data_IF_384497235736
#
_entry.id   IF_384497235736
#
_cell.length_a   1.000
_cell.length_b   1.000
_cell.length_c   1.000
_cell.angle_alpha   90.00
_cell.angle_beta   90.00
_cell.angle_gamma   90.00
#
_symmetry.space_group_name_H-M   'P 1'
#
loop_
_entity.id
_entity.type
_entity.pdbx_description
1 polymer ?
#
# COMPACT_ATOMS: atom_id res chain seq x y z
N UNK A 1 3.14 19.88 -3.20
CA UNK A 1 2.62 18.48 -3.73
C UNK A 1 3.74 17.35 -3.38
N UNK A 2 3.17 16.77 -3.03
CA UNK A 2 4.10 15.56 -2.79
C UNK A 2 3.94 14.22 -3.69
N UNK A 3 4.75 13.28 -3.96
CA UNK A 3 4.72 12.13 -4.31
C UNK A 3 4.98 11.23 -4.13
N UNK A 4 5.09 9.75 -3.35
CA UNK A 4 5.74 8.83 -3.46
C UNK A 4 5.87 7.86 -4.37
N UNK A 5 7.21 7.47 -4.27
CA UNK A 5 7.35 6.20 -5.24
C UNK A 5 8.12 4.90 -4.67
N UNK A 6 7.87 3.77 -5.12
CA UNK A 6 8.18 2.74 -4.55
C UNK A 6 8.77 1.78 -5.78
N UNK A 7 10.13 1.39 -5.59
CA UNK A 7 11.28 1.40 -6.51
C UNK A 7 13.03 0.95 -5.89
N UNK A 8 12.92 0.05 -7.07
CA UNK A 8 14.37 -0.60 -6.79
C UNK A 8 14.82 -1.00 -7.77
N UNK A 9 14.59 -2.33 -8.26
CA UNK A 9 16.01 -2.91 -9.28
C UNK A 9 15.62 -2.53 -10.66
N UNK A 10 14.36 -1.55 -11.02
CA UNK A 10 14.02 -1.56 -12.43
C UNK A 10 14.54 -0.38 -12.58
N UNK A 11 14.90 0.49 -11.78
CA UNK A 11 15.48 1.84 -12.19
C UNK A 11 16.61 2.37 -10.56
N UNK A 12 17.88 2.91 -11.41
CA UNK A 12 18.85 3.45 -9.83
C UNK A 12 17.75 5.34 -9.75
N UNK A 13 18.19 5.36 -8.63
CA UNK A 13 18.58 6.60 -8.14
C UNK A 13 18.14 7.73 -9.06
N UNK A 14 19.37 7.76 -9.58
CA UNK A 14 20.01 8.42 -10.11
C UNK A 14 19.10 8.75 -11.49
N UNK A 15 18.77 7.90 -12.36
CA UNK A 15 17.78 7.85 -13.23
C UNK A 15 16.78 8.73 -13.01
N UNK A 16 15.98 8.21 -11.72
CA UNK A 16 14.59 9.26 -11.28
C UNK A 16 14.88 10.62 -10.35
N UNK A 17 16.50 11.28 -9.87
CA UNK A 17 16.57 12.19 -10.04
C UNK A 17 16.96 12.99 -10.91
N UNK A 18 17.50 12.72 -12.61
CA UNK A 18 17.67 12.98 -13.45
C UNK A 18 16.30 13.42 -14.38
N UNK A 19 14.88 13.00 -13.89
CA UNK A 19 14.17 12.80 -14.54
C UNK A 19 13.13 13.91 -13.89
N UNK A 20 12.78 13.62 -12.85
CA UNK A 20 12.31 14.50 -11.44
C UNK A 20 13.09 15.73 -10.60
N UNK A 21 13.98 16.67 -11.56
CA UNK A 21 14.92 17.34 -10.68
C UNK A 21 13.61 18.39 -10.79
N UNK A 22 13.65 19.02 -9.48
CA UNK A 22 12.71 20.23 -9.07
C UNK A 22 11.21 19.83 -8.64
N UNK A 23 10.72 18.46 -8.85
CA UNK A 23 9.76 17.64 -7.96
C UNK A 23 9.90 17.51 -6.34
N UNK A 24 8.75 17.08 -5.98
CA UNK A 24 8.90 17.17 -4.28
C UNK A 24 8.03 15.61 -4.53
N UNK A 25 9.12 14.66 -4.34
CA UNK A 25 8.73 13.32 -4.18
C UNK A 25 9.49 12.45 -3.16
N UNK A 26 9.11 11.39 -2.50
CA UNK A 26 10.02 10.71 -1.42
C UNK A 26 10.52 9.16 -2.21
N UNK A 27 11.57 8.19 -1.76
CA UNK A 27 11.66 7.64 -2.65
C UNK A 27 11.57 6.49 -1.78
N UNK A 28 11.09 5.43 -1.39
CA UNK A 28 10.43 3.96 -0.79
C UNK A 28 11.06 2.64 -1.37
N UNK A 29 11.59 1.90 -0.63
CA UNK A 29 12.22 0.68 -1.55
C UNK A 29 10.91 -0.22 -2.11
N UNK A 30 11.18 -0.94 -2.83
CA UNK A 30 10.09 -2.42 -3.12
C UNK A 30 8.74 -2.65 -2.22
N UNK A 31 7.67 -1.99 -2.86
CA UNK A 31 6.63 -2.13 -2.21
C UNK A 31 6.65 -3.73 -1.38
N UNK A 32 6.12 -3.71 0.00
CA UNK A 32 5.66 -4.67 1.11
C UNK A 32 4.15 -4.50 0.99
N UNK A 33 3.85 -5.61 1.91
CA UNK A 33 2.26 -5.60 2.69
C UNK A 33 2.58 -4.21 3.58
N UNK A 34 1.67 -3.48 3.68
CA UNK A 34 1.47 -2.21 4.78
C UNK A 34 2.27 -0.86 4.55
N UNK A 35 3.11 -1.31 2.96
CA UNK A 35 4.10 -0.49 3.08
C UNK A 35 2.84 0.99 2.32
N UNK A 36 2.27 0.73 1.80
CA UNK A 36 0.68 1.72 0.69
C UNK A 36 0.27 2.19 1.56
N UNK A 37 -0.15 1.76 2.57
CA UNK A 37 -1.04 1.98 3.83
C UNK A 37 -0.57 3.10 4.63
N UNK A 38 1.06 2.85 4.73
CA UNK A 38 1.89 3.70 5.94
C UNK A 38 2.25 4.72 4.69
N UNK A 39 2.66 4.86 3.70
CA UNK A 39 2.72 5.85 2.63
C UNK A 39 1.09 6.69 2.55
N UNK A 40 0.25 6.16 2.66
CA UNK A 40 -1.02 7.44 2.71
C UNK A 40 -1.19 7.95 4.02
N UNK A 41 -0.52 7.27 5.38
CA UNK A 41 -0.49 8.49 6.35
C UNK A 41 0.26 10.10 5.85
N UNK A 42 1.09 9.79 4.94
CA UNK A 42 1.75 10.58 4.58
C UNK A 42 1.02 12.00 3.54
N UNK A 43 -0.23 11.76 3.26
CA UNK A 43 -1.35 12.12 2.62
C UNK A 43 -0.58 12.46 1.33
N UNK A 44 -0.20 11.74 0.61
CA UNK A 44 1.34 12.15 -0.58
C UNK A 44 -0.35 12.78 -1.60
N UNK A 45 -0.12 13.71 -2.28
CA UNK A 45 -1.13 13.57 -3.96
C UNK A 45 -0.60 12.42 -4.56
N UNK A 46 -0.33 11.82 -5.02
CA UNK A 46 0.21 10.34 -6.16
C UNK A 46 0.97 9.36 -5.43
N UNK A 47 1.00 8.38 -5.83
CA UNK A 47 1.63 7.09 -5.29
C UNK A 47 2.46 6.63 -6.23
N UNK A 48 3.31 6.05 -6.72
CA UNK A 48 3.96 5.15 -8.18
C UNK A 48 4.61 3.95 -7.42
N UNK A 49 4.20 3.04 -7.92
CA UNK A 49 4.17 1.72 -8.02
C UNK A 49 5.09 0.83 -9.10
N UNK A 50 6.87 1.06 -8.64
CA UNK A 50 7.15 0.45 -9.62
C UNK A 50 7.52 -1.49 -9.70
N UNK A 51 8.25 -1.43 -8.35
CA UNK A 51 8.64 -2.45 -7.53
C UNK A 51 7.93 -2.73 -6.45
N UNK A 52 7.99 -4.36 -6.26
CA UNK A 52 7.66 -4.75 -5.20
C UNK A 52 8.32 -6.15 -4.82
N UNK A 53 8.32 -6.60 -3.76
CA UNK A 53 9.39 -7.55 -2.84
C UNK A 53 7.81 -9.05 -3.28
N UNK A 54 8.76 -10.29 -3.44
CA UNK A 54 8.62 -11.27 -4.07
C UNK A 54 8.78 -12.58 -2.76
N UNK A 55 7.52 -13.62 -2.95
CA UNK A 55 8.17 -14.72 -1.67
C UNK A 55 9.15 -13.98 -0.48
N UNK A 56 9.68 -13.64 -0.08
CA UNK A 56 10.38 -13.20 1.35
C UNK A 56 9.82 -12.66 2.33
N UNK A 57 8.70 -11.68 2.03
CA UNK A 57 7.79 -10.60 2.55
C UNK A 57 6.33 -10.81 1.62
N UNK A 58 5.44 -10.83 2.74
CA UNK A 58 3.87 -10.47 1.61
C UNK A 58 4.48 -9.70 0.58
N UNK A 59 3.59 -9.83 -0.34
CA UNK A 59 3.41 -8.46 -1.10
C UNK A 59 2.16 -7.39 -1.13
N UNK A 60 2.25 -6.85 -1.78
CA UNK A 60 1.38 -4.93 -1.46
C UNK A 60 -0.17 -6.02 -1.38
N UNK A 61 -0.69 -5.66 -0.41
CA UNK A 61 -1.84 -6.62 -1.28
C UNK A 61 -3.02 -5.09 -2.06
N UNK A 62 -4.04 -5.46 -3.19
CA UNK A 62 -4.68 -5.04 -3.38
C UNK A 62 -5.56 -3.91 -2.91
N UNK A 63 -6.16 -4.48 -1.30
CA UNK A 63 -6.84 -3.40 -0.33
C UNK A 63 -6.07 -2.49 -0.12
N UNK A 64 -4.91 -2.33 -0.18
CA UNK A 64 -4.29 -1.21 0.50
C UNK A 64 -4.35 -0.20 -0.50
N UNK A 65 -4.05 -0.66 -1.79
CA UNK A 65 -4.10 0.13 -3.31
C UNK A 65 -5.43 0.96 -2.97
N UNK A 66 -6.85 -0.02 -3.24
CA UNK A 66 -8.05 0.63 -2.83
C UNK A 66 -8.31 1.32 -1.84
N UNK A 67 -7.88 1.09 -0.56
CA UNK A 67 -7.41 2.12 0.14
C UNK A 67 -6.48 3.52 0.01
N UNK A 68 -5.73 3.51 -0.66
CA UNK A 68 -5.22 4.38 -1.09
C UNK A 68 -5.88 5.88 -1.84
N UNK A 69 -6.57 4.88 -2.87
CA UNK A 69 -7.41 5.41 -3.93
C UNK A 69 -8.96 6.15 -3.11
N UNK A 70 -9.35 5.20 -2.06
CA UNK A 70 -10.14 5.70 -1.51
C UNK A 70 -10.30 6.90 -0.60
N UNK A 71 -8.94 7.02 -0.24
CA UNK A 71 -8.02 8.73 0.46
C UNK A 71 -8.35 9.70 -0.75
N UNK A 72 -8.25 9.56 -1.46
CA UNK A 72 -7.87 10.38 -2.59
C UNK A 72 -6.49 10.81 -3.27
N UNK A 73 -6.01 9.48 -2.80
CA UNK A 73 -4.55 9.77 -3.65
C UNK A 73 -4.41 8.66 -5.25
N UNK A 74 -4.10 9.57 -5.94
CA UNK A 74 -3.54 8.91 -7.17
C UNK A 74 -2.82 8.00 -7.16
N UNK A 75 -3.42 6.86 -7.88
CA UNK A 75 -2.10 5.91 -8.05
C UNK A 75 -1.59 5.50 -9.44
N UNK A 76 -0.56 5.18 -9.37
CA UNK A 76 0.19 4.82 -10.76
C UNK A 76 0.86 3.24 -10.23
N UNK A 77 1.11 2.40 -12.03
CA UNK A 77 1.93 1.30 -11.42
C UNK A 77 2.28 0.92 -13.23
N UNK A 78 3.50 0.43 -12.86
CA UNK A 78 4.17 0.51 -14.48
C UNK A 78 5.45 -1.13 -13.74
N UNK A 79 6.12 -1.62 -15.16
CA UNK A 79 7.67 -2.32 -14.72
C UNK A 79 7.39 -3.77 -14.54
N UNK A 80 6.65 -4.13 -13.22
CA UNK A 80 7.12 -5.19 -12.06
C UNK A 80 5.98 -5.54 -11.03
N UNK A 81 6.01 -5.62 -10.35
CA UNK A 81 4.41 -5.46 -9.06
C UNK A 81 3.85 -4.59 -9.40
N UNK A 82 4.39 -3.37 -9.84
CA UNK A 82 3.58 -2.39 -10.15
C UNK A 82 2.15 -2.73 -11.30
N UNK A 83 2.71 -2.77 -12.38
CA UNK A 83 2.35 -3.21 -13.30
C UNK A 83 1.01 -4.48 -13.32
N UNK A 84 1.38 -5.33 -12.98
CA UNK A 84 0.43 -6.80 -12.45
C UNK A 84 -0.51 -5.51 -11.54
N UNK A 85 -0.27 -5.19 -10.63
CA UNK A 85 -1.49 -4.11 -9.87
C UNK A 85 -2.18 -3.65 -10.47
N UNK A 86 -1.52 -3.15 -11.32
CA UNK A 86 -2.46 -1.66 -12.35
C UNK A 86 -3.28 -2.64 -13.02
N UNK A 87 -2.98 -3.90 -13.86
CA UNK A 87 -4.25 -4.26 -14.34
C UNK A 87 -4.88 -5.48 -13.79
N UNK A 88 -4.98 -5.38 -12.70
CA UNK A 88 -5.79 -5.95 -11.60
C UNK A 88 -7.02 -4.71 -11.13
N UNK A 89 -6.15 -3.63 -10.95
CA UNK A 89 -7.12 -2.34 -10.70
C UNK A 89 -7.12 -1.18 -10.94
N UNK A 90 -7.02 -1.57 -12.61
CA UNK A 90 -7.34 -0.27 -14.03
C UNK A 90 -8.68 -0.17 -13.45
N UNK A 91 -10.39 -1.25 -13.79
CA UNK A 91 -11.40 -0.54 -13.67
C UNK A 91 -11.76 -0.05 -12.53
N UNK A 92 -10.71 0.14 -11.29
CA UNK A 92 -11.49 0.45 -9.91
C UNK A 92 -10.61 2.30 -10.03
N UNK A 93 -9.83 2.49 -10.70
CA UNK A 93 -9.14 3.73 -10.84
C UNK A 93 -7.37 3.57 -10.89
N UNK A 94 -6.69 2.72 -10.93
CA UNK A 94 -5.47 3.08 -10.78
C UNK A 94 -5.09 2.92 -12.27
N UNK A 95 -4.08 3.81 -12.63
CA UNK A 95 -2.92 3.76 -13.59
C UNK A 95 -2.39 3.85 -14.23
N UNK A 96 -2.33 2.27 -15.21
CA UNK A 96 -1.22 1.55 -15.45
C UNK A 96 -0.41 2.36 -16.65
N UNK A 97 0.51 1.94 -16.75
CA UNK A 97 1.59 2.45 -17.49
C UNK A 97 2.39 1.90 -18.41
N UNK A 98 3.03 1.54 -19.42
CA UNK A 98 3.93 0.67 -20.59
C UNK A 98 3.29 -0.95 -21.15
N UNK A 99 4.75 -1.35 -21.79
CA UNK A 99 4.09 -2.61 -22.12
C UNK A 99 3.60 -3.25 -21.27
N UNK A 100 4.11 -4.02 -20.13
CA UNK A 100 4.30 -5.17 -19.47
C UNK A 100 2.52 -4.86 -19.12
N UNK A 101 2.07 -3.76 -17.99
CA UNK A 101 0.67 -3.69 -18.03
C UNK A 101 -0.30 -3.74 -18.57
N UNK A 102 -0.17 -3.58 -20.15
CA UNK A 102 -1.23 -3.56 -21.19
C UNK A 102 -0.71 -5.23 -21.75
N UNK A 103 0.27 -6.04 -21.39
CA UNK A 103 0.41 -7.38 -22.10
C UNK A 103 -0.44 -8.14 -20.57
N UNK A 104 -0.26 -7.65 -19.42
CA UNK A 104 -1.08 -8.40 -18.13
C UNK A 104 -2.49 -7.84 -18.53
N UNK A 105 -2.93 -6.95 -18.64
CA UNK A 105 -4.28 -5.92 -18.89
C UNK A 105 -5.49 -7.09 -20.16
N UNK A 106 -4.34 -7.29 -21.22
CA UNK A 106 -5.07 -7.98 -22.06
C UNK A 106 -4.82 -9.32 -21.89
N UNK A 107 -4.14 -10.03 -20.89
CA UNK A 107 -4.25 -11.63 -20.74
C UNK A 107 -3.06 -12.26 -21.59
N UNK A 108 -2.18 -11.61 -22.17
CA UNK A 108 -0.91 -11.64 -23.22
C UNK A 108 0.14 -12.54 -22.50
N UNK A 109 -0.22 -11.70 -20.61
CA UNK A 109 0.43 -12.74 -19.81
C UNK A 109 -0.17 -12.78 -18.19
N UNK A 110 -0.09 -13.62 -17.80
CA UNK A 110 -1.10 -14.28 -16.86
C UNK A 110 -0.04 -14.86 -15.55
N UNK A 111 1.06 -15.05 -15.43
CA UNK A 111 2.14 -15.31 -14.93
C UNK A 111 2.72 -14.42 -13.86
N UNK A 112 2.71 -13.92 -12.19
CA UNK A 112 3.45 -13.40 -11.51
C UNK A 112 5.11 -13.42 -11.87
N UNK A 113 5.28 -14.64 -12.26
CA UNK A 113 7.00 -14.93 -12.64
C UNK A 113 7.73 -14.21 -14.20
N UNK A 114 6.88 -13.39 -14.91
CA UNK A 114 7.09 -12.69 -16.06
C UNK A 114 8.16 -11.24 -15.66
N UNK A 115 7.95 -10.84 -14.47
CA UNK A 115 8.49 -9.63 -13.99
C UNK A 115 9.60 -9.97 -12.84
N UNK A 116 9.27 -11.01 -12.15
CA UNK A 116 9.71 -11.63 -11.14
C UNK A 116 11.52 -11.63 -11.59
N UNK A 117 12.44 -11.16 -10.13
CA UNK A 117 14.05 -11.36 -10.24
C UNK A 117 14.27 -11.66 -9.05
N UNK A 118 15.62 -12.32 -8.91
CA UNK A 118 16.36 -12.54 -7.69
C UNK A 118 17.67 -10.77 -8.00
N UNK A 119 17.65 -9.94 -6.95
CA UNK A 119 18.57 -9.41 -6.71
C UNK A 119 19.11 -8.82 -5.24
N UNK A 120 20.27 -8.12 -5.03
CA UNK A 120 20.64 -7.58 -4.44
C UNK A 120 19.67 -6.89 -2.98
N UNK A 121 20.19 -6.23 -1.90
CA UNK A 121 19.80 -5.47 -1.13
C UNK A 121 19.75 -4.30 -1.39
N UNK A 122 19.20 -3.60 -0.78
CA UNK A 122 19.05 -2.19 -0.96
C UNK A 122 20.40 -1.13 -1.01
N UNK A 123 21.53 -1.94 0.31
CA UNK A 123 22.69 -1.19 0.65
C UNK A 123 23.55 -1.66 -0.72
N UNK A 124 23.17 -2.82 -1.63
CA UNK A 124 24.22 -3.25 -2.83
C UNK A 124 23.83 -2.52 -4.26
N UNK A 125 22.72 -1.71 -3.80
CA UNK A 125 21.68 -1.06 -5.37
C UNK A 125 21.21 -1.97 -5.96
N UNK A 126 20.56 -3.08 -5.21
CA UNK A 126 19.88 -3.75 -5.91
C UNK A 126 19.84 -4.47 -7.60
N UNK A 127 21.57 -4.62 -7.57
CA UNK A 127 21.93 -5.20 -7.89
C UNK A 127 21.12 -6.98 -8.50
N UNK A 128 21.03 -7.02 -10.05
CA UNK A 128 19.98 -8.50 -10.39
C UNK A 128 20.97 -9.36 -10.57
N UNK A 129 21.06 -10.55 -9.77
CA UNK A 129 21.16 -11.96 -10.27
C UNK A 129 20.40 -12.86 -11.34
N UNK A 130 19.28 -12.35 -11.54
CA UNK A 130 18.33 -13.18 -12.62
C UNK A 130 17.83 -11.84 -13.30
N UNK A 131 16.96 -12.41 -14.70
CA UNK A 131 16.44 -11.70 -15.67
C UNK A 131 15.34 -11.88 -15.95
N UNK A 132 14.58 -11.02 -15.46
CA UNK A 132 12.79 -11.10 -16.10
C UNK A 132 12.52 -11.61 -17.41
N UNK A 133 11.85 -12.77 -17.47
CA UNK A 133 11.04 -12.96 -18.65
C UNK A 133 10.65 -12.45 -20.06
N UNK A 134 9.73 -11.11 -19.03
CA UNK A 134 9.30 -9.99 -20.21
C UNK A 134 10.34 -9.39 -20.59
N UNK A 135 12.16 -9.35 -20.15
CA UNK A 135 13.20 -8.87 -20.97
C UNK A 135 13.73 -9.47 -22.00
N UNK A 136 14.17 -10.99 -21.44
CA UNK A 136 13.98 -11.87 -22.40
C UNK A 136 12.84 -12.48 -23.54
N UNK A 137 11.59 -12.29 -23.72
CA UNK A 137 10.72 -11.68 -24.77
C UNK A 137 10.70 -10.83 -25.51
N UNK A 138 11.17 -9.66 -25.26
CA UNK A 138 11.42 -8.61 -25.60
C UNK A 138 12.99 -8.32 -26.68
N UNK A 139 13.91 -8.78 -26.11
CA UNK A 139 15.29 -9.36 -26.68
C UNK A 139 15.27 -9.92 -27.58
N UNK A 140 14.71 -11.24 -27.43
CA UNK A 140 14.96 -12.64 -28.14
C UNK A 140 13.45 -11.98 -29.84
N UNK A 141 12.75 -11.62 -29.20
CA UNK A 141 12.09 -10.75 -30.67
C UNK A 141 12.63 -9.53 -31.16
N UNK A 142 13.66 -8.94 -30.58
CA UNK A 142 14.56 -8.06 -31.55
C UNK A 142 15.35 -8.91 -32.23
N UNK A 143 15.95 -9.75 -31.52
CA UNK A 143 17.21 -10.37 -32.24
C UNK A 143 16.04 -11.28 -33.67
N UNK A 144 15.26 -11.94 -33.64
CA UNK A 144 14.41 -12.32 -34.74
C UNK A 144 14.37 -11.49 -35.56
N UNK A 145 13.77 -10.43 -35.32
CA UNK A 145 13.51 -8.83 -35.92
C UNK A 145 15.02 -8.57 -36.88
N UNK A 146 15.82 -8.75 -36.41
CA UNK A 146 17.26 -8.67 -36.90
C UNK A 146 17.74 -9.67 -37.72
N UNK A 147 17.32 -11.17 -37.51
CA UNK A 147 17.77 -11.85 -38.64
C UNK A 147 18.92 -12.83 -37.88
N UNK A 148 18.93 -12.26 -36.50
CA UNK A 148 20.10 -13.34 -35.97
C UNK A 148 19.48 -14.54 -35.65
N UNK A 149 18.19 -14.87 -35.35
CA UNK A 149 17.23 -15.78 -34.71
C UNK A 149 16.13 -16.37 -35.55
N UNK A 150 15.78 -17.35 -35.89
CA UNK A 150 14.67 -17.60 -36.68
C UNK A 150 13.14 -17.87 -35.76
N UNK A 151 12.18 -17.99 -36.03
CA UNK A 151 11.25 -17.93 -35.56
C UNK A 151 10.89 -19.23 -34.31
N UNK A 152 11.30 -20.62 -35.06
CA UNK A 152 11.37 -21.56 -34.53
C UNK A 152 12.47 -21.81 -33.10
N UNK A 153 13.60 -21.10 -33.57
CA UNK A 153 14.57 -20.93 -32.87
C UNK A 153 14.03 -19.85 -31.38
N UNK A 154 13.70 -18.69 -31.67
CA UNK A 154 13.24 -18.02 -30.55
C UNK A 154 12.15 -18.45 -30.02
N UNK A 155 11.03 -19.05 -30.00
CA UNK A 155 10.21 -19.75 -29.91
C UNK A 155 10.35 -21.32 -29.17
N UNK A 156 11.58 -21.89 -29.51
CA UNK A 156 11.84 -22.93 -28.78
C UNK A 156 12.77 -22.63 -27.03
N UNK A 157 13.37 -21.13 -27.58
CA UNK A 157 14.50 -20.49 -26.59
C UNK A 157 13.44 -20.00 -25.24
N UNK A 158 12.33 -19.25 -26.02
CA UNK A 158 11.06 -18.89 -24.77
C UNK A 158 10.66 -20.11 -24.17
N UNK A 159 10.32 -21.07 -24.77
CA UNK A 159 10.11 -22.29 -24.41
C UNK A 159 10.73 -22.61 -22.96
N UNK A 160 11.78 -23.11 -23.25
CA UNK A 160 13.08 -22.89 -22.20
C UNK A 160 13.35 -21.93 -21.45
N UNK A 161 12.78 -20.59 -21.67
CA UNK A 161 13.27 -19.68 -20.35
C UNK A 161 12.21 -20.06 -19.41
N UNK A 162 10.99 -20.21 -20.23
CA UNK A 162 10.13 -20.12 -19.31
C UNK A 162 9.72 -21.64 -18.48
N UNK A 163 10.38 -22.81 -18.72
CA UNK A 163 10.71 -23.95 -17.91
C UNK A 163 11.65 -24.03 -17.12
N UNK A 164 12.88 -22.88 -16.95
CA UNK A 164 13.43 -22.39 -15.60
C UNK A 164 12.93 -21.77 -14.52
N UNK A 165 12.83 -22.22 -13.40
CA UNK A 165 12.83 -21.20 -12.39
C UNK A 165 13.04 -19.76 -12.38
N UNK A 166 12.38 -18.62 -11.76
CA UNK A 166 12.77 -17.30 -12.35
C UNK A 166 14.53 -17.11 -11.63
N UNK A 167 14.71 -17.47 -10.22
CA UNK A 167 15.42 -17.19 -10.07
C UNK A 167 17.17 -18.07 -10.73
N UNK A 168 16.51 -19.03 -12.27
CA UNK A 168 17.81 -19.61 -12.64
C UNK A 168 17.67 -18.26 -14.35
N UNK A 169 17.09 -17.70 -14.34
CA UNK A 169 17.24 -17.23 -15.60
C UNK A 169 17.69 -16.51 -15.76
N UNK A 170 18.79 -16.57 -16.92
CA UNK A 170 19.74 -15.40 -17.50
C UNK A 170 19.91 -15.83 -19.08
N UNK A 171 20.47 -14.57 -19.65
CA UNK A 171 20.37 -14.84 -21.08
C UNK A 171 21.65 -16.18 -21.56
N UNK A 172 22.76 -16.26 -20.82
CA UNK A 172 23.49 -17.66 -20.73
C UNK A 172 22.91 -19.07 -20.47
N UNK A 173 21.98 -18.63 -19.98
CA UNK A 173 21.44 -19.97 -19.42
C UNK A 173 20.65 -20.59 -20.64
N UNK A 174 19.56 -19.24 -20.72
CA UNK A 174 18.63 -19.51 -22.32
C UNK A 174 19.65 -19.66 -23.41
N UNK A 175 20.53 -19.26 -24.04
CA UNK A 175 21.64 -19.59 -25.03
C UNK A 175 21.88 -20.66 -25.59
N UNK A 176 22.01 -21.40 -24.11
CA UNK A 176 22.61 -22.78 -23.86
C UNK A 176 21.31 -23.75 -23.67
N UNK A 177 20.29 -23.00 -23.87
CA UNK A 177 18.73 -24.40 -23.67
C UNK A 177 18.86 -25.00 -24.91
N UNK A 178 18.66 -26.17 -24.51
CA UNK A 178 18.48 -27.66 -24.99
C UNK A 178 16.87 -27.83 -24.80
N UNK A 179 16.38 -28.09 -25.74
CA UNK A 179 14.99 -28.69 -26.17
C UNK A 179 14.30 -30.36 -25.06
N UNK A 180 13.38 -30.61 -25.29
CA UNK A 180 13.22 -32.00 -24.14
C UNK A 180 14.29 -32.98 -24.50
N UNK A 181 14.73 -33.42 -25.39
CA UNK A 181 15.64 -34.71 -25.93
C UNK A 181 17.16 -33.99 -25.38
N UNK A 182 17.48 -33.32 -24.71
CA UNK A 182 18.93 -32.64 -24.32
C UNK A 182 19.62 -32.45 -25.54
N UNK A 183 19.15 -31.98 -26.71
CA UNK A 183 19.81 -31.18 -27.77
C UNK A 183 19.81 -29.84 -27.81
N UNK A 184 20.74 -29.03 -27.41
CA UNK A 184 20.78 -27.63 -27.87
C UNK A 184 20.03 -27.12 -28.74
N UNK A 185 19.05 -26.01 -28.74
CA UNK A 185 18.06 -25.35 -29.20
C UNK A 185 19.01 -24.61 -30.53
N UNK A 186 19.88 -24.11 -30.21
CA UNK A 186 21.28 -23.26 -31.40
C UNK A 186 22.07 -24.31 -31.92
N UNK A 187 21.54 -24.82 -32.69
CA UNK A 187 22.66 -26.22 -33.70
C UNK A 187 24.09 -25.74 -34.09
N UNK A 188 23.96 -24.81 -34.06
CA UNK A 188 25.11 -24.14 -35.10
C UNK A 188 25.61 -22.99 -34.20
N UNK A 189 27.71 -23.17 -34.07
CA UNK A 189 27.91 -22.61 -33.39
C UNK A 189 27.77 -20.74 -33.84
N UNK A 190 27.95 -20.48 -34.98
CA UNK A 190 27.91 -19.31 -35.70
C UNK A 190 26.82 -18.59 -35.04
N UNK A 191 25.58 -19.12 -34.62
CA UNK A 191 24.44 -18.31 -34.29
C UNK A 191 24.51 -18.14 -32.69
N UNK A 192 24.83 -19.08 -32.20
CA UNK A 192 25.16 -18.87 -30.38
C UNK A 192 25.81 -18.17 -30.43
N UNK A 193 26.96 -17.87 -31.19
CA UNK A 193 27.81 -16.62 -30.55
C UNK A 193 27.42 -15.14 -31.22
N UNK A 194 26.68 -15.14 -32.29
CA UNK A 194 26.09 -13.97 -32.95
C UNK A 194 25.05 -13.75 -32.21
N UNK A 195 24.24 -14.43 -31.21
CA UNK A 195 23.00 -14.16 -30.25
C UNK A 195 23.56 -13.73 -29.32
N UNK A 196 24.89 -14.34 -28.28
CA UNK A 196 25.43 -13.71 -27.62
C UNK A 196 25.85 -12.39 -27.89
N UNK A 197 26.56 -12.03 -28.61
CA UNK A 197 27.24 -10.80 -29.32
C UNK A 197 25.88 -9.87 -29.17
N UNK A 198 24.76 -10.27 -29.58
CA UNK A 198 23.40 -9.56 -30.12
C UNK A 198 23.02 -8.70 -28.55
N UNK A 199 22.89 -9.73 -27.65
CA UNK A 199 22.46 -9.97 -26.12
C UNK A 199 23.17 -8.69 -25.50
N UNK A 200 24.74 -9.22 -25.63
CA UNK A 200 25.61 -8.30 -24.94
C UNK A 200 25.73 -6.51 -25.60
N UNK A 201 25.18 -6.26 -26.91
CA UNK A 201 25.00 -5.12 -27.10
C UNK A 201 23.80 -4.80 -27.25
N UNK A 202 22.61 -5.44 -27.18
CA UNK A 202 21.53 -4.84 -27.87
C UNK A 202 20.24 -5.63 -26.61
N UNK A 203 20.53 -6.11 -25.81
CA UNK A 203 19.34 -6.69 -24.97
C UNK A 203 18.74 -5.40 -24.38
N UNK A 204 17.13 -5.70 -24.39
CA UNK A 204 16.05 -4.84 -24.03
C UNK A 204 15.41 -5.03 -22.26
N UNK A 205 15.98 -3.31 -21.87
CA UNK A 205 14.84 -3.73 -20.56
C UNK A 205 13.92 -3.17 -20.67
N UNK A 206 12.42 -4.30 -21.00
CA UNK A 206 11.12 -3.70 -21.14
C UNK A 206 11.02 -2.58 -19.44
N UNK A 207 11.25 -3.72 -18.38
CA UNK A 207 11.20 -2.79 -17.35
C UNK A 207 11.24 -1.71 -16.97
N UNK A 208 13.15 -1.15 -17.61
CA UNK A 208 13.34 -0.16 -16.98
C UNK A 208 12.53 1.00 -18.01
N UNK A 209 12.47 0.77 -19.16
CA UNK A 209 11.44 1.70 -20.23
C UNK A 209 10.13 2.01 -19.81
N UNK A 210 9.14 0.89 -19.41
CA UNK A 210 8.17 1.06 -18.51
C UNK A 210 8.09 1.87 -17.45
N UNK A 211 9.01 1.71 -16.59
CA UNK A 211 9.41 2.65 -15.41
C UNK A 211 9.29 4.03 -15.60
N UNK A 212 10.26 4.23 -16.79
CA UNK A 212 10.32 5.56 -17.28
C UNK A 212 9.45 6.57 -17.82
N UNK A 213 8.74 5.66 -18.59
CA UNK A 213 7.59 5.93 -19.01
C UNK A 213 6.58 6.46 -17.95
N UNK A 214 6.13 6.11 -16.63
CA UNK A 214 5.76 6.09 -15.74
C UNK A 214 6.37 7.06 -15.19
N UNK A 215 7.63 7.68 -14.63
CA UNK A 215 8.15 8.76 -14.66
C UNK A 215 7.42 10.07 -15.11
N UNK A 216 7.61 9.61 -16.57
CA UNK A 216 7.05 11.11 -17.72
C UNK A 216 5.74 11.38 -17.20
N UNK A 217 5.03 10.75 -17.22
CA UNK A 217 3.78 10.59 -17.13
C UNK A 217 3.38 11.48 -15.56
N UNK A 218 3.95 10.79 -14.25
CA UNK A 218 3.47 11.19 -13.26
C UNK A 218 4.24 12.87 -13.00
N UNK A 219 5.45 12.71 -14.20
CA UNK A 219 6.22 14.64 -14.13
C UNK A 219 4.91 14.92 -14.87
N UNK A 220 4.37 14.80 -15.81
CA UNK A 220 3.73 15.19 -16.43
C UNK A 220 2.06 15.54 -15.61
N UNK A 221 1.53 15.01 -14.15
CA UNK A 221 0.32 14.85 -14.13
C UNK A 221 0.44 15.90 -12.75
N UNK A 222 2.10 16.03 -12.12
CA UNK A 222 2.70 16.88 -11.18
C UNK A 222 2.58 18.16 -11.39
N UNK A 223 2.91 18.80 -12.83
CA UNK A 223 2.51 19.83 -13.21
C UNK A 223 1.67 20.69 -13.68
N UNK A 224 0.58 19.72 -13.94
CA UNK A 224 -1.03 19.97 -13.91
C UNK A 224 -2.06 20.24 -12.97
N UNK A 225 -1.07 19.23 -11.69
CA UNK A 225 -2.11 19.16 -10.71
C UNK A 225 -2.85 17.67 -10.81
N UNK A 226 -2.74 16.63 -9.47
CA UNK A 226 -3.30 15.72 -9.61
C UNK A 226 -4.68 16.03 -9.31
N UNK A 227 -5.58 14.99 -10.05
CA UNK A 227 -7.17 14.89 -10.04
C UNK A 227 -7.71 13.75 -9.26
N UNK A 228 -8.02 13.15 -8.89
CA UNK A 228 -8.82 11.82 -8.25
C UNK A 228 -9.99 11.45 -9.01
N UNK A 229 -8.95 10.21 -9.87
CA UNK A 229 -9.97 9.94 -10.73
C UNK A 229 -11.42 9.42 -9.65
N UNK A 230 -12.06 9.02 -11.15
CA UNK A 230 -13.17 8.36 -11.03
C UNK A 230 -13.42 7.12 -9.73
N UNK A 231 -13.75 7.54 -8.80
CA UNK A 231 -13.72 6.22 -7.77
C UNK A 231 -15.07 5.59 -8.19
N UNK A 232 -15.03 4.30 -8.80
CA UNK A 232 -15.85 3.79 -8.81
C UNK A 232 -16.36 2.31 -8.07
N UNK A 233 -15.78 2.68 -6.62
CA UNK A 233 -16.01 1.45 -5.63
C UNK A 233 -16.21 1.61 -4.57
N UNK A 234 -16.39 0.96 -3.67
CA UNK A 234 -16.98 1.53 -2.35
C UNK A 234 -15.52 0.33 -1.52
N UNK A 235 -14.42 1.16 -0.98
CA UNK A 235 -13.74 0.75 0.46
C UNK A 235 -14.68 -0.43 0.84
N UNK A 236 -14.25 -1.34 1.25
CA UNK A 236 -15.16 -2.59 2.06
C UNK A 236 -14.21 -2.75 3.05
N UNK A 237 -14.25 -2.54 4.47
CA UNK A 237 -13.58 -2.87 5.62
C UNK A 237 -13.63 -4.40 5.92
N UNK A 238 -12.77 -4.98 6.44
CA UNK A 238 -12.55 -6.53 6.47
C UNK A 238 -11.74 -6.67 7.98
N UNK A 239 -12.04 -7.78 8.43
CA UNK A 239 -11.22 -7.95 9.39
C UNK A 239 -10.25 -8.14 9.80
N UNK A 240 -9.41 -8.81 8.43
CA UNK A 240 -8.26 -8.89 7.80
C UNK A 240 -7.44 -7.55 7.60
N UNK A 241 -7.97 -6.61 7.10
CA UNK A 241 -8.09 -5.12 6.85
C UNK A 241 -7.05 -4.70 8.21
N UNK A 242 -8.33 -5.12 9.62
CA UNK A 242 -8.03 -4.45 10.65
C UNK A 242 -6.83 -5.01 11.47
N UNK A 243 -6.67 -6.29 11.29
CA UNK A 243 -5.49 -6.96 11.73
C UNK A 243 -4.07 -6.65 11.60
N UNK A 244 -4.08 -6.21 9.63
CA UNK A 244 -3.07 -5.74 9.51
C UNK A 244 -2.56 -4.00 9.98
N UNK A 245 -3.57 -3.43 10.08
CA UNK A 245 -3.80 -2.14 10.80
C UNK A 245 -3.01 -2.26 11.88
N UNK A 246 -3.62 -2.83 12.78
CA UNK A 246 -3.07 -3.24 13.99
C UNK A 246 -1.48 -3.68 14.26
N UNK A 247 -1.50 -4.57 13.56
CA UNK A 247 -0.18 -4.73 13.59
C UNK A 247 0.99 -4.33 13.11
N UNK A 248 0.67 -3.71 12.28
CA UNK A 248 1.63 -2.23 11.86
C UNK A 248 1.78 -0.87 12.81
N UNK A 249 0.54 -0.78 13.28
CA UNK A 249 0.43 0.34 14.52
C UNK A 249 1.57 -0.13 15.60
N UNK A 250 1.18 -1.50 16.68
CA UNK A 250 2.00 -2.14 17.21
C UNK A 250 3.56 -2.24 16.63
N UNK A 251 3.94 -2.47 15.44
CA UNK A 251 5.11 -2.14 15.20
C UNK A 251 5.50 -0.63 15.06
N UNK A 252 5.54 0.47 14.35
CA UNK A 252 5.66 1.39 14.36
C UNK A 252 5.80 1.95 16.14
N UNK A 253 4.71 1.69 16.90
CA UNK A 253 4.83 2.22 19.00
C UNK A 253 6.16 1.36 18.57
N UNK A 254 6.54 0.22 18.44
CA UNK A 254 7.84 -0.20 19.38
C UNK A 254 9.31 0.27 18.58
N UNK A 255 9.06 0.54 17.46
CA UNK A 255 9.83 1.03 16.66
C UNK A 255 10.63 2.79 17.18
N UNK A 256 9.52 3.81 17.77
CA UNK A 256 9.69 4.76 18.32
C UNK A 256 10.33 4.86 20.21
N UNK A 257 10.31 3.53 20.47
CA UNK A 257 10.27 3.18 21.74
C UNK A 257 12.03 3.39 21.55
N UNK A 258 12.60 2.20 20.40
CA UNK A 258 14.55 2.26 20.66
C UNK A 258 14.81 3.67 19.96
N UNK A 259 14.30 4.56 19.34
CA UNK A 259 15.48 5.79 18.96
C UNK A 259 15.50 6.49 20.06
N UNK A 260 14.61 6.78 21.54
CA UNK A 260 14.98 7.41 22.40
C UNK A 260 16.00 7.44 23.68
N UNK A 261 16.75 6.51 23.59
CA UNK A 261 17.90 5.74 24.05
C UNK A 261 19.14 6.62 24.16
N UNK A 262 19.38 7.88 23.99
CA UNK A 262 20.33 9.08 24.27
C UNK A 262 20.25 10.41 25.02
N UNK A 263 18.52 10.19 25.87
CA UNK A 263 19.23 11.42 27.27
C UNK A 263 17.58 10.73 27.33
N UNK A 264 17.81 10.71 29.13
CA UNK A 264 16.97 10.42 29.64
C UNK A 264 15.52 11.27 29.74
N UNK A 265 14.34 10.49 28.97
CA UNK A 265 13.34 11.27 29.13
C UNK A 265 12.56 10.17 27.89
N UNK A 266 12.05 9.30 29.09
CA UNK A 266 11.02 8.43 28.91
C UNK A 266 9.90 8.40 27.94
N UNK A 267 10.48 7.98 26.91
CA UNK A 267 9.33 7.74 25.63
C UNK A 267 7.79 7.14 25.80
N UNK A 268 7.35 7.75 25.13
CA UNK A 268 5.33 7.33 25.58
C UNK A 268 5.36 6.01 24.96
N UNK A 269 5.86 5.90 24.06
CA UNK A 269 5.77 3.76 23.42
C UNK A 269 6.22 2.83 24.14
N UNK A 270 6.78 3.65 25.48
CA UNK A 270 6.94 2.30 26.51
C UNK A 270 5.77 2.49 27.51
N UNK A 271 5.12 2.98 27.51
CA UNK A 271 3.81 3.74 28.24
C UNK A 271 2.47 2.91 27.64
N UNK A 272 2.06 3.19 26.33
CA UNK A 272 0.91 2.65 25.65
C UNK A 272 1.00 1.54 25.32
N UNK A 273 1.90 0.72 24.57
CA UNK A 273 1.82 -0.46 23.25
C UNK A 273 1.80 -1.49 24.17
N UNK A 274 1.71 -2.44 25.27
CA UNK A 274 1.51 -3.79 25.85
C UNK A 274 1.77 -3.14 27.42
N UNK A 275 2.70 -2.55 27.98
CA UNK A 275 2.79 -2.46 29.48
C UNK A 275 1.78 -1.36 29.87
N UNK A 276 1.24 -0.15 29.59
CA UNK A 276 -0.06 0.24 29.96
C UNK A 276 -1.03 -0.63 29.65
N UNK A 277 -1.45 -0.85 28.90
CA UNK A 277 -2.87 -2.36 28.41
C UNK A 277 -2.85 -3.11 29.67
N UNK A 278 -1.71 -3.67 30.43
CA UNK A 278 -0.90 -4.49 31.25
C UNK A 278 -1.63 -3.80 32.71
N UNK A 279 -0.63 -2.50 32.40
CA UNK A 279 -0.76 -1.64 33.77
C UNK A 279 -1.94 -1.24 34.43
N UNK A 280 -2.81 -0.63 33.20
CA UNK A 280 -4.19 -0.46 33.19
C UNK A 280 -5.04 -1.61 33.52
N UNK A 281 -4.89 -2.71 33.31
CA UNK A 281 -5.88 -3.57 33.05
C UNK A 281 -5.78 -4.02 34.97
N UNK A 282 -4.31 -3.85 35.09
CA UNK A 282 -4.12 -4.85 36.58
C UNK A 282 -4.50 -3.59 37.84
N UNK A 283 -4.33 -2.41 37.25
CA UNK A 283 -4.79 -1.34 38.25
C UNK A 283 -6.81 -1.19 38.51
N UNK A 284 -7.04 -0.63 37.48
CA UNK A 284 -8.62 -0.98 37.40
C UNK A 284 -8.97 -1.83 36.46
N UNK A 285 -9.30 -2.75 36.51
CA UNK A 285 -10.11 -4.40 35.86
C UNK A 285 -11.29 -4.04 35.53
N UNK A 286 -12.34 -3.30 36.02
CA UNK A 286 -13.53 -2.40 35.99
C UNK A 286 -13.60 -1.57 34.82
N UNK A 287 -12.96 -0.37 35.00
CA UNK A 287 -12.65 0.94 34.19
C UNK A 287 -11.88 0.29 32.70
N UNK A 288 -11.36 -0.62 32.81
CA UNK A 288 -10.21 -1.02 31.74
C UNK A 288 -11.39 -1.96 30.37
N UNK A 289 -12.24 -2.30 30.95
CA UNK A 289 -13.07 -3.50 30.68
C UNK A 289 -14.28 -2.61 29.68
N UNK A 290 -14.60 -1.30 30.57
CA UNK A 290 -15.54 -0.61 30.29
C UNK A 290 -15.00 0.25 29.26
N UNK A 291 -13.56 0.88 29.22
CA UNK A 291 -12.95 1.31 28.06
C UNK A 291 -13.05 0.76 26.80
N UNK A 292 -12.43 -0.84 27.00
CA UNK A 292 -12.14 -1.34 26.45
C UNK A 292 -13.44 -2.21 24.97
N UNK A 293 -14.70 -2.38 25.87
CA UNK A 293 -15.63 -2.39 25.32
C UNK A 293 -16.36 -1.11 24.47
N UNK A 294 -16.34 -0.12 25.06
CA UNK A 294 -16.84 1.50 24.29
C UNK A 294 -15.72 1.15 23.21
N UNK A 295 -14.31 1.14 23.24
CA UNK A 295 -13.61 1.30 21.90
C UNK A 295 -13.87 0.36 20.91
N UNK A 296 -14.09 -1.03 21.38
CA UNK A 296 -14.46 -2.05 20.41
C UNK A 296 -15.88 -1.13 19.81
N UNK A 297 -17.15 -1.05 20.43
CA UNK A 297 -17.83 -0.33 19.74
C UNK A 297 -17.78 0.46 18.83
N UNK A 298 -17.17 1.45 19.10
CA UNK A 298 -16.49 2.46 18.13
C UNK A 298 -16.19 2.45 16.85
N UNK A 299 -14.57 1.00 17.12
CA UNK A 299 -14.05 0.63 15.81
C UNK A 299 -15.34 -0.19 14.96
N UNK A 300 -16.20 -1.24 15.57
CA UNK A 300 -17.24 -1.47 14.93
C UNK A 300 -18.37 -0.63 13.93
N UNK A 301 -18.53 0.36 14.71
CA UNK A 301 -19.13 1.42 13.93
C UNK A 301 -18.94 1.99 13.22
N UNK A 302 -17.23 2.65 13.02
CA UNK A 302 -16.93 3.21 12.24
C UNK A 302 -16.79 2.58 10.81
N UNK A 303 -16.46 1.16 11.21
CA UNK A 303 -16.14 0.00 10.29
C UNK A 303 -17.49 -0.32 9.14
N UNK A 304 -18.86 -0.22 10.17
CA UNK A 304 -19.80 -0.33 9.65
C UNK A 304 -20.31 1.01 9.04
N UNK A 305 -19.76 2.27 8.95
CA UNK A 305 -20.02 3.54 8.07
C UNK A 305 -19.05 2.86 6.53
N UNK A 306 -18.13 2.68 6.96
CA UNK A 306 -17.22 2.46 5.62
C UNK A 306 -18.10 1.32 4.90
N UNK A 307 -18.91 0.05 5.49
CA UNK A 307 -19.37 -1.28 4.79
C UNK A 307 -20.61 -0.40 3.85
N UNK A 308 -21.63 0.36 4.62
CA UNK A 308 -22.57 1.11 3.68
C UNK A 308 -22.48 2.43 2.97
N UNK A 309 -21.00 2.72 3.00
CA UNK A 309 -20.43 4.17 1.75
C UNK A 309 -21.17 4.98 1.96
N UNK A 310 -20.59 5.45 3.36
CA UNK A 310 -21.16 6.45 3.85
C UNK A 310 -19.83 7.08 4.09
N UNK A 311 -20.26 8.84 3.37
CA UNK A 311 -19.26 9.81 2.93
C UNK A 311 -19.55 10.61 3.76
N UNK A 312 -18.67 11.25 4.43
CA UNK A 312 -18.44 12.26 5.44
C UNK A 312 -18.86 13.88 5.07
N UNK A 313 -19.67 14.10 5.19
CA UNK A 313 -20.16 15.39 4.58
C UNK A 313 -19.52 16.44 5.30
N UNK A 314 -19.09 17.85 5.09
CA UNK A 314 -18.83 19.16 5.64
C UNK A 314 -19.43 19.14 6.78
N UNK A 315 -20.57 18.98 6.33
CA UNK A 315 -21.57 19.10 7.67
C UNK A 315 -21.35 18.42 9.16
N UNK A 316 -21.44 17.02 8.41
CA UNK A 316 -21.83 16.13 9.51
C UNK A 316 -20.42 16.12 10.13
N UNK A 317 -19.11 16.73 9.87
CA UNK A 317 -18.02 16.75 9.99
C UNK A 317 -18.03 18.29 11.21
N UNK A 318 -18.83 18.96 10.68
CA UNK A 318 -18.77 20.49 11.55
C UNK A 318 -19.58 19.80 12.93
N UNK A 319 -20.96 19.11 12.64
CA UNK A 319 -21.65 18.80 14.10
C UNK A 319 -20.53 18.14 14.78
N UNK A 320 -19.88 17.23 14.39
CA UNK A 320 -19.48 15.91 14.99
C UNK A 320 -18.40 16.95 16.00
N UNK A 321 -17.57 18.15 15.41
CA UNK A 321 -16.48 18.89 16.18
C UNK A 321 -17.13 19.73 17.31
N UNK A 322 -18.56 20.52 16.94
CA UNK A 322 -19.44 20.87 18.12
C UNK A 322 -20.16 19.75 18.60
N UNK A 323 -20.33 18.91 18.79
CA UNK A 323 -20.45 17.88 19.91
C UNK A 323 -19.46 17.35 20.58
N UNK A 324 -18.33 17.00 19.92
CA UNK A 324 -17.22 16.68 20.86
C UNK A 324 -16.49 17.82 21.63
N UNK A 325 -16.46 19.17 21.05
CA UNK A 325 -16.70 20.76 22.40
C UNK A 325 -17.37 20.44 23.27
N UNK A 326 -18.53 20.53 23.21
CA UNK A 326 -20.12 19.65 24.56
C UNK A 326 -19.61 19.07 25.37
N UNK A 327 -18.85 17.80 24.36
CA UNK A 327 -18.50 16.72 25.71
C UNK A 327 -17.68 16.52 26.13
N UNK A 328 -16.47 17.72 25.50
CA UNK A 328 -15.18 18.10 26.37
C UNK A 328 -15.26 19.12 27.55
N UNK A 329 -16.38 20.02 27.15
CA UNK A 329 -16.33 21.54 27.80
C UNK A 329 -15.54 22.45 27.28
N UNK A 330 -15.50 22.53 26.05
CA UNK A 330 -14.32 23.07 25.16
C UNK A 330 -15.48 24.83 24.65
N UNK A 331 -16.61 24.70 25.37
CA UNK A 331 -17.34 25.67 24.91
C UNK A 331 -17.76 26.78 25.87
N UNK A 332 -17.46 28.00 26.12
CA UNK A 332 -17.40 29.30 26.85
C UNK A 332 -18.27 30.14 26.09
N UNK A 333 -19.13 30.90 26.74
CA UNK A 333 -20.27 31.83 26.49
C UNK A 333 -20.96 31.56 24.89
N UNK A 334 -21.04 30.21 24.49
CA UNK A 334 -21.47 30.05 23.42
C UNK A 334 -20.37 30.10 21.95
N UNK A 335 -19.21 30.28 22.21
CA UNK A 335 -18.33 30.13 21.20
C UNK A 335 -17.42 28.88 21.88
N UNK A 336 -16.91 28.29 20.68
CA UNK A 336 -15.67 27.29 20.57
C UNK A 336 -14.16 28.07 21.47
N UNK A 337 -13.70 26.84 22.47
CA UNK A 337 -12.47 27.87 23.08
C UNK A 337 -11.52 27.04 22.58
N UNK A 338 -10.52 27.76 21.39
CA UNK A 338 -9.14 26.65 20.29
C UNK A 338 -8.38 26.72 21.45
N UNK A 339 -8.32 27.57 22.28
CA UNK A 339 -7.02 27.44 23.19
C UNK A 339 -7.08 26.68 24.23
N UNK A 340 -8.27 25.93 24.62
CA UNK A 340 -8.74 24.96 25.27
C UNK A 340 -8.32 23.77 24.33
N UNK A 341 -8.95 23.89 23.30
CA UNK A 341 -8.57 22.79 22.18
C UNK A 341 -7.14 22.28 22.28
N UNK A 342 -6.15 23.38 21.83
CA UNK A 342 -4.50 23.40 21.73
C UNK A 342 -4.14 22.51 22.88
N UNK A 343 -4.51 23.29 24.07
CA UNK A 343 -3.99 22.77 25.16
C UNK A 343 -4.55 21.14 25.44
N UNK A 344 -5.54 21.01 25.04
CA UNK A 344 -6.05 19.42 25.09
C UNK A 344 -5.80 18.89 24.36
N UNK A 345 -5.22 18.99 23.00
CA UNK A 345 -4.57 18.25 21.99
C UNK A 345 -2.85 18.11 22.39
N UNK A 346 -2.31 18.74 23.06
CA UNK A 346 -0.67 19.05 23.40
C UNK A 346 -0.97 18.28 24.60
N UNK A 347 -1.65 17.96 25.63
CA UNK A 347 -1.96 16.85 26.80
C UNK A 347 -1.93 15.76 25.71
N UNK A 348 -2.89 15.61 25.12
CA UNK A 348 -3.21 13.93 24.68
C UNK A 348 -2.11 13.91 23.37
N UNK A 349 -0.88 14.96 22.90
CA UNK A 349 -0.05 14.64 22.03
C UNK A 349 -0.44 14.51 20.86
N UNK A 350 -1.51 15.13 20.10
CA UNK A 350 -2.36 15.48 19.00
C UNK A 350 -1.46 16.48 18.47
N UNK A 351 -1.15 16.32 17.27
CA UNK A 351 -1.19 17.17 16.26
C UNK A 351 -2.38 17.13 15.37
N UNK A 352 -2.62 18.92 14.41
CA UNK A 352 -3.97 19.37 13.85
C UNK A 352 -4.28 18.52 13.35
N UNK A 353 -3.82 17.43 12.12
CA UNK A 353 -3.96 16.20 11.25
C UNK A 353 -4.41 15.15 12.18
N UNK A 354 -3.59 14.80 12.82
CA UNK A 354 -4.31 13.69 13.99
C UNK A 354 -5.52 13.92 14.35
N UNK A 355 -6.03 15.09 15.16
CA UNK A 355 -6.98 15.42 15.26
C UNK A 355 -7.99 15.63 14.42
N UNK A 356 -7.89 16.19 13.10
CA UNK A 356 -8.92 16.22 11.95
C UNK A 356 -9.45 15.48 11.45
N UNK A 357 -8.61 13.89 12.02
CA UNK A 357 -8.50 12.44 11.19
C UNK A 357 -9.86 11.75 12.50
N UNK A 358 -9.45 12.10 13.84
CA UNK A 358 -10.15 11.60 14.44
C UNK A 358 -11.32 12.53 14.91
N UNK A 359 -11.38 13.50 14.37
CA UNK A 359 -12.33 14.40 14.15
C UNK A 359 -13.83 13.55 13.19
N UNK A 360 -13.15 13.16 11.72
CA UNK A 360 -13.24 12.71 10.82
C UNK A 360 -14.08 11.18 11.10
N UNK A 361 -13.43 10.36 12.13
CA UNK A 361 -14.04 9.33 12.38
C UNK A 361 -15.26 9.72 13.56
N UNK A 362 -14.66 10.21 14.01
CA UNK A 362 -15.96 11.04 15.48
C UNK A 362 -17.37 11.06 14.65
N UNK A 363 -17.45 11.39 13.10
CA UNK A 363 -18.03 11.84 12.52
C UNK A 363 -19.15 10.47 12.14
N UNK A 364 -18.18 9.72 11.70
CA UNK A 364 -18.58 8.18 11.50
C UNK A 364 -19.73 7.83 12.42
N UNK A 365 -18.31 7.75 13.72
CA UNK A 365 -19.68 7.62 15.28
C UNK A 365 -20.42 7.68 15.12
N UNK A 366 -19.96 8.97 15.46
CA UNK A 366 -21.88 9.91 15.78
C UNK A 366 -23.40 9.50 14.61
N UNK A 367 -23.05 9.35 13.41
CA UNK A 367 -23.86 8.84 12.18
C UNK A 367 -24.28 7.26 12.60
N UNK A 368 -23.74 6.58 13.11
CA UNK A 368 -24.14 4.94 13.02
C UNK A 368 -24.71 5.07 14.48
N UNK A 369 -23.81 6.15 15.90
CA UNK A 369 -25.20 5.88 16.98
C UNK A 369 -26.72 6.44 16.63
N UNK A 370 -26.53 7.41 15.64
CA UNK A 370 -27.96 8.12 14.94
C UNK A 370 -28.85 7.46 14.36
N UNK A 371 -27.79 5.94 14.12
CA UNK A 371 -28.59 5.13 13.13
C UNK A 371 -29.69 4.18 14.00
N UNK A 372 -28.45 3.70 15.20
CA UNK A 372 -29.27 2.79 16.26
C UNK A 372 -29.87 3.26 17.22
N UNK A 373 -30.07 4.07 17.40
CA UNK A 373 -30.52 5.03 18.87
C UNK A 373 -31.47 4.34 18.96
N UNK A 374 -32.65 3.73 18.10
CA UNK A 374 -33.77 3.19 18.50
C UNK A 374 -33.67 2.00 18.79
N UNK A 375 -33.37 1.14 18.08
CA UNK A 375 -32.82 -0.20 18.08
C UNK A 375 -32.06 -0.60 19.56
N UNK A 376 -31.24 0.21 20.39
CA UNK A 376 -30.21 0.20 21.35
C UNK A 376 -30.86 0.02 22.38
N UNK A 377 -32.34 0.77 22.65
CA UNK A 377 -33.19 0.69 23.60
C UNK A 377 -33.86 -0.69 24.27
N UNK A 378 -33.77 -1.61 23.20
CA UNK A 378 -34.31 -2.78 23.51
C UNK A 378 -33.48 -3.66 23.69
N UNK A 379 -31.84 -3.34 23.06
CA UNK A 379 -31.09 -4.67 23.49
C UNK A 379 -30.28 -3.73 24.60
N UNK A 380 -30.61 -2.82 25.20
CA UNK A 380 -30.53 -2.50 27.07
C UNK A 380 -31.12 -2.71 28.04
N UNK A 381 -32.51 -3.22 27.46
CA UNK A 381 -33.34 -3.88 28.17
C UNK A 381 -32.82 -5.46 28.39
N UNK A 382 -32.47 -5.81 27.65
CA UNK A 382 -32.43 -7.34 27.21
C UNK A 382 -30.95 -7.49 27.82
N UNK A 383 -29.55 -6.74 28.07
CA UNK A 383 -28.53 -6.56 28.52
C UNK A 383 -28.69 -6.51 29.79
N UNK A 384 -29.52 -5.58 30.51
CA UNK A 384 -29.90 -5.24 31.40
C UNK A 384 -30.75 -6.84 32.28
N UNK A 385 -31.59 -7.55 32.09
CA UNK A 385 -31.83 -8.92 32.17
C UNK A 385 -30.97 -10.08 31.98
N UNK A 386 -29.87 -10.04 30.76
CA UNK A 386 -28.69 -10.65 31.22
C UNK A 386 -27.68 -10.93 32.32
N UNK A 387 -27.45 -9.55 32.83
CA UNK A 387 -26.93 -9.20 33.94
C UNK A 387 -27.55 -9.24 35.28
N UNK A 388 -29.08 -9.17 35.20
CA UNK A 388 -29.42 -9.32 36.53
C UNK A 388 -30.06 -8.08 36.87
N UNK A 389 -29.51 -7.07 36.47
CA UNK A 389 -29.90 -5.17 36.80
C UNK A 389 -31.11 -4.97 36.70
N UNK A 390 -31.78 -5.52 36.17
CA UNK A 390 -33.26 -5.25 35.23
C UNK A 390 -34.34 -4.63 36.52
N UNK A 391 -34.13 -5.59 37.44
CA UNK A 391 -35.08 -5.93 38.60
C UNK A 391 -34.76 -5.06 39.04
N UNK A 392 -33.70 -4.32 39.51
CA UNK A 392 -33.37 -3.37 40.52
C UNK A 392 -33.25 -1.60 39.92
N UNK A 393 -33.24 -1.68 38.72
CA UNK A 393 -33.66 -0.12 38.45
C UNK A 393 -34.90 0.05 37.53
N UNK A 394 -36.18 -0.94 36.97
CA UNK A 394 -36.97 -0.71 36.92
C UNK A 394 -37.79 -0.43 37.95
N UNK A 395 -37.46 -0.73 39.63
CA UNK A 395 -38.64 -0.42 40.18
C UNK A 395 -37.77 0.87 41.37
N UNK A 396 -37.05 1.71 40.74
CA UNK A 396 -36.23 2.91 41.01
C UNK A 396 -36.85 3.93 40.25
#
# INVERSE_FOLDING_TARGET
>A
MSMILFVGPSLSEKEITAHWKGLDYTLEPPARQGDIYLACQKRPSAIGIIDGYFERVPSVWHKEILWAMDQGIQIFGAASMGALRAAELSSYGMQGVGRIFSDFQSGELEDDDEVTIIHSSKEEGYESYSEAMVNIRATLASAKASGIIDNECRDSLLAYAKQLHYSQRSYDAVIHGKNADGVPILRQTETTEKLKQFVGLHSINQKQQDALALLALMSTCYKKGFSAGGKNFVFQYTENWQQMIDLLTQRQNIACADRDDSQSSTSVADVLGDGFLSRFQQKNKNEYQQIYNAARFRSMAIQESYRQGMEVTAQMLSEAKVRFCRENAFIINQRIDLEAIHRWMKQQQLNMQQFDQLMHEQARFYWYCSLTESAQLNEVVDYLKITGKYQTLAVS
#
